data_IF_062164164032
#
_entry.id   IF_062164164032
#
_cell.length_a   1.000
_cell.length_b   1.000
_cell.length_c   1.000
_cell.angle_alpha   90.00
_cell.angle_beta   90.00
_cell.angle_gamma   90.00
#
_symmetry.space_group_name_H-M   'P 1'
#
loop_
_entity.id
_entity.type
_entity.pdbx_description
1 polymer ?
#
# COMPACT_ATOMS: atom_id res chain seq x y z
N UNK A 1 18.22 3.17 -7.49
CA UNK A 1 17.96 3.92 -6.26
C UNK A 1 17.19 3.65 -5.14
N UNK A 2 15.42 3.74 -4.63
CA UNK A 2 14.59 2.37 -3.86
C UNK A 2 15.09 1.43 -3.80
N UNK A 3 14.77 0.83 -5.04
CA UNK A 3 14.92 -1.05 -4.99
C UNK A 3 15.91 -1.38 -4.76
N UNK A 4 17.53 -0.57 -4.93
CA UNK A 4 18.50 -1.37 -4.58
C UNK A 4 19.07 -1.46 -3.23
N UNK A 5 18.40 0.09 -2.39
CA UNK A 5 18.42 -0.15 -0.65
C UNK A 5 17.58 -1.13 -0.71
N UNK A 6 16.19 -1.39 -0.52
CA UNK A 6 15.19 -1.91 -0.35
C UNK A 6 15.63 -3.55 -0.44
N UNK A 7 16.56 -3.93 -1.90
CA UNK A 7 17.14 -4.92 -2.00
C UNK A 7 18.62 -5.62 -0.81
N UNK A 8 19.42 -4.25 -0.34
CA UNK A 8 20.34 -4.54 0.15
C UNK A 8 19.76 -4.79 2.23
N UNK A 9 18.69 -3.67 2.33
CA UNK A 9 18.24 -4.13 3.61
C UNK A 9 17.19 -5.81 4.07
N UNK A 10 16.66 -5.90 2.56
CA UNK A 10 16.11 -7.24 2.69
C UNK A 10 17.07 -8.20 2.62
N UNK A 11 18.11 -8.48 1.93
CA UNK A 11 19.07 -9.39 2.68
C UNK A 11 19.32 -9.63 3.97
N UNK A 12 20.16 -8.47 4.65
CA UNK A 12 20.13 -8.18 5.68
C UNK A 12 18.91 -8.96 6.82
N UNK A 13 18.03 -8.17 6.23
CA UNK A 13 16.76 -8.63 7.07
C UNK A 13 15.94 -10.39 7.34
N UNK A 14 16.50 -10.69 6.23
CA UNK A 14 16.03 -12.42 5.68
C UNK A 14 17.28 -13.09 6.86
N UNK A 15 18.07 -12.62 6.59
CA UNK A 15 19.51 -13.20 7.48
C UNK A 15 18.89 -13.41 9.18
N UNK A 16 18.79 -12.05 9.64
CA UNK A 16 18.40 -11.70 10.46
C UNK A 16 17.48 -12.56 11.48
N UNK A 17 16.39 -12.76 10.85
CA UNK A 17 15.11 -13.16 10.60
C UNK A 17 14.93 -14.60 10.28
N UNK A 18 15.85 -15.53 9.71
CA UNK A 18 15.63 -16.89 9.51
C UNK A 18 14.68 -17.80 10.12
N UNK A 19 15.19 -17.63 11.68
CA UNK A 19 14.09 -18.28 12.35
C UNK A 19 12.86 -17.99 12.57
N UNK A 20 12.70 -16.47 12.33
CA UNK A 20 11.20 -16.27 13.22
C UNK A 20 10.03 -16.20 11.41
N UNK A 21 9.09 -17.31 11.73
CA UNK A 21 7.84 -17.37 10.75
C UNK A 21 7.11 -16.56 10.32
N UNK A 22 7.15 -15.45 11.40
CA UNK A 22 6.28 -14.26 11.23
C UNK A 22 6.72 -13.12 11.02
N UNK A 23 8.30 -12.72 10.38
CA UNK A 23 9.01 -11.88 10.43
C UNK A 23 8.12 -11.01 9.24
N UNK A 24 7.96 -9.93 9.09
CA UNK A 24 7.47 -9.27 8.22
C UNK A 24 8.72 -8.03 7.79
N UNK A 25 8.88 -7.79 6.64
CA UNK A 25 9.60 -6.55 5.77
C UNK A 25 8.77 -5.68 5.45
N UNK A 26 8.68 -4.41 5.99
CA UNK A 26 7.82 -3.16 6.40
C UNK A 26 8.23 -2.52 5.27
N UNK A 27 8.21 -2.19 4.09
CA UNK A 27 8.30 -0.80 3.40
C UNK A 27 8.69 0.32 4.08
N UNK A 28 7.16 0.94 4.71
CA UNK A 28 7.52 2.40 5.38
C UNK A 28 8.51 1.91 6.67
N UNK A 29 9.02 0.82 6.40
CA UNK A 29 10.14 1.45 8.05
C UNK A 29 11.40 1.71 7.07
N UNK A 30 11.65 1.04 6.37
CA UNK A 30 12.65 1.81 4.85
C UNK A 30 12.68 2.67 4.57
N UNK A 31 11.29 3.25 4.08
CA UNK A 31 11.32 4.51 3.42
C UNK A 31 11.50 5.34 4.76
N UNK A 32 10.82 6.00 6.21
CA UNK A 32 11.36 6.29 7.40
C UNK A 32 12.86 6.55 7.61
N UNK A 33 13.39 5.24 7.44
CA UNK A 33 14.82 4.95 7.61
C UNK A 33 15.72 6.20 6.77
N UNK A 34 15.07 6.46 5.10
CA UNK A 34 16.10 6.54 4.09
C UNK A 34 15.86 8.52 4.71
N UNK A 35 14.24 8.50 5.17
CA UNK A 35 14.50 10.03 5.35
C UNK A 35 15.01 10.43 6.39
N UNK A 36 15.18 9.59 7.57
CA UNK A 36 15.60 10.18 9.00
C UNK A 36 17.38 9.79 7.98
N UNK A 37 17.94 9.29 7.79
CA UNK A 37 19.45 9.60 7.13
C UNK A 37 19.36 10.79 6.29
N UNK A 38 18.18 11.41 5.72
CA UNK A 38 18.64 12.53 4.58
C UNK A 38 19.40 11.95 3.44
N UNK A 39 19.18 10.69 2.90
CA UNK A 39 19.42 10.18 2.01
C UNK A 39 18.49 9.72 0.87
N UNK A 40 16.91 10.23 1.51
CA UNK A 40 15.57 10.38 0.38
C UNK A 40 14.77 11.39 1.06
N UNK A 41 14.21 11.85 -0.20
CA UNK A 41 13.42 13.17 -0.07
C UNK A 41 11.61 12.67 -0.57
N UNK A 42 10.50 12.42 -0.26
CA UNK A 42 9.42 11.86 -0.48
C UNK A 42 8.50 12.63 -0.68
N UNK A 43 7.80 13.13 -1.85
CA UNK A 43 6.94 13.52 -1.99
C UNK A 43 5.35 12.97 -1.52
N UNK A 44 4.30 14.09 -0.34
CA UNK A 44 3.36 13.66 -0.62
C UNK A 44 2.54 14.14 -1.43
N UNK A 45 1.73 13.49 -2.37
CA UNK A 45 0.63 14.00 -3.43
C UNK A 45 -0.69 13.83 -2.68
N UNK A 46 -1.56 15.08 -2.95
CA UNK A 46 -3.00 15.03 -2.62
C UNK A 46 -3.74 14.08 -3.85
N UNK A 47 -4.55 13.55 -3.34
CA UNK A 47 -5.33 13.05 -4.17
C UNK A 47 -6.92 13.39 -3.52
N UNK A 48 -8.01 13.91 -4.61
CA UNK A 48 -9.43 14.27 -4.18
C UNK A 48 -10.12 13.17 -4.35
N UNK A 49 -9.68 11.98 -5.17
CA UNK A 49 -10.11 10.36 -4.89
C UNK A 49 -10.23 9.70 -3.34
N UNK A 50 -11.29 9.39 -3.22
CA UNK A 50 -11.51 8.46 -1.98
C UNK A 50 -10.64 7.26 -2.06
N UNK A 51 -10.11 6.43 -0.69
CA UNK A 51 -9.52 5.18 -0.77
C UNK A 51 -11.10 4.38 -0.07
N UNK A 52 -11.37 3.47 -1.33
CA UNK A 52 -12.45 2.46 -0.27
C UNK A 52 -11.75 0.68 0.04
N UNK A 53 -11.90 0.12 1.38
CA UNK A 53 -11.19 -1.26 1.65
C UNK A 53 -11.90 -1.45 2.72
N UNK A 54 -12.10 -2.80 2.67
CA UNK A 54 -12.72 -3.81 3.61
C UNK A 54 -11.54 -4.48 4.44
N UNK A 55 -11.49 -4.15 5.61
CA UNK A 55 -10.69 -4.21 7.35
C UNK A 55 -11.73 -5.08 7.83
N UNK A 56 -12.67 -4.88 7.82
CA UNK A 56 -13.51 -5.92 9.04
C UNK A 56 -14.76 -6.39 7.58
N UNK A 57 -15.49 -7.29 7.86
CA UNK A 57 -16.20 -7.74 7.19
C UNK A 57 -17.75 -7.07 7.16
N UNK A 58 -17.81 -6.14 8.07
CA UNK A 58 -18.95 -4.67 8.50
C UNK A 58 -18.69 -3.95 7.55
N UNK A 59 -17.63 -3.32 6.79
CA UNK A 59 -17.15 -2.77 5.57
C UNK A 59 -17.68 -2.74 4.01
N UNK A 60 -18.27 -4.17 4.16
CA UNK A 60 -18.30 -4.63 2.52
C UNK A 60 -19.64 -3.82 2.47
N UNK A 61 -21.06 -3.67 2.85
CA UNK A 61 -21.46 -3.15 2.11
C UNK A 61 -21.85 -1.81 1.75
N UNK A 62 -20.75 -0.54 2.50
CA UNK A 62 -20.14 0.29 2.86
C UNK A 62 -19.20 0.44 1.06
N UNK A 63 -18.46 -0.38 1.29
CA UNK A 63 -17.55 -0.86 -0.07
C UNK A 63 -18.71 -0.71 -1.21
N UNK A 64 -19.75 -1.51 -1.23
CA UNK A 64 -20.34 -2.15 -2.51
C UNK A 64 -21.62 -1.16 -2.74
N UNK A 65 -21.69 -0.16 -1.76
CA UNK A 65 -22.59 0.84 -2.49
C UNK A 65 -21.61 1.83 -2.78
N UNK A 66 -20.72 2.17 -2.83
CA UNK A 66 -19.39 3.30 -2.96
C UNK A 66 -19.27 2.57 -4.70
N UNK A 67 -19.47 1.73 -4.59
CA UNK A 67 -18.83 1.03 -6.05
C UNK A 67 -19.85 0.96 -7.18
N UNK A 68 -21.34 0.87 -6.54
CA UNK A 68 -22.31 1.12 -7.17
C UNK A 68 -22.95 2.61 -7.67
N UNK A 69 -22.43 3.72 -6.82
CA UNK A 69 -22.60 4.95 -7.04
C UNK A 69 -21.21 5.33 -7.95
N UNK A 70 -20.33 4.64 -7.58
CA UNK A 70 -18.94 5.23 -8.95
C UNK A 70 -19.63 4.71 -10.54
N UNK A 71 -20.16 3.55 -10.43
CA UNK A 71 -21.08 3.34 -11.64
C UNK A 71 -22.16 3.75 -12.19
N UNK A 72 -23.01 4.04 -11.49
CA UNK A 72 -24.38 4.92 -11.72
C UNK A 72 -23.92 6.60 -12.21
N UNK A 73 -23.06 6.87 -11.29
CA UNK A 73 -22.57 8.20 -11.95
C UNK A 73 -21.73 8.47 -13.14
N UNK A 74 -21.28 6.87 -14.13
CA UNK A 74 -20.92 7.03 -15.09
C UNK A 74 -18.90 6.68 -15.27
N UNK A 75 -18.70 6.80 -13.98
CA UNK A 75 -16.74 6.75 -13.48
C UNK A 75 -16.53 5.65 -14.13
N UNK A 76 -17.68 4.53 -13.98
CA UNK A 76 -16.92 2.76 -14.26
C UNK A 76 -17.53 2.66 -15.35
N UNK A 77 -17.37 1.44 -16.38
CA UNK A 77 -18.38 0.73 -16.73
C UNK A 77 -19.32 -0.32 -16.18
N UNK A 78 -20.09 -0.97 -16.60
CA UNK A 78 -20.54 -2.01 -15.94
C UNK A 78 -20.89 -3.33 -16.92
N UNK A 79 -20.46 -3.98 -17.09
CA UNK A 79 -19.24 -4.89 -16.39
C UNK A 79 -18.04 -3.97 -16.44
N UNK A 80 -17.00 -3.64 -15.86
CA UNK A 80 -15.45 -3.39 -16.10
C UNK A 80 -14.72 -4.10 -17.22
N UNK A 81 -15.10 -5.39 -16.81
CA UNK A 81 -14.45 -6.52 -17.75
C UNK A 81 -15.94 -7.13 -18.91
N UNK A 82 -15.88 -7.57 -19.74
CA UNK A 82 -16.96 -8.21 -20.69
C UNK A 82 -16.43 -9.70 -20.58
#
# INVERSE_FOLDING_TARGET
>A
AIFEELRKQFIEFARNHADNPKAEFYIPLVANRLVKEGKARIAVLPSDDQWYGVTYREDKPTVEAAFRQLTEAGKYPSPLWG
#
